data_IF_416691604954
#
_entry.id   IF_416691604954
#
_cell.length_a   1.000
_cell.length_b   1.000
_cell.length_c   1.000
_cell.angle_alpha   90.00
_cell.angle_beta   90.00
_cell.angle_gamma   90.00
#
_symmetry.space_group_name_H-M   'P 1'
#
loop_
_entity.id
_entity.type
_entity.pdbx_description
1 polymer ?
#
# COMPACT_ATOMS: atom_id res chain seq x y z
N UNK A 1 30.20 38.88 14.53
CA UNK A 1 31.27 39.31 14.84
C UNK A 1 30.74 38.51 16.95
N UNK A 2 30.85 37.18 16.96
CA UNK A 2 30.50 36.64 17.87
C UNK A 2 30.64 36.76 19.37
N UNK A 3 29.64 37.05 19.46
CA UNK A 3 28.65 37.25 21.45
C UNK A 3 29.81 35.86 22.34
N UNK A 4 30.36 34.76 21.21
CA UNK A 4 30.75 34.14 22.35
C UNK A 4 32.74 34.17 22.72
N UNK A 5 32.95 35.27 22.37
CA UNK A 5 33.95 36.02 22.18
C UNK A 5 34.58 37.13 23.79
N UNK A 6 33.55 37.39 23.86
CA UNK A 6 33.21 38.48 25.23
C UNK A 6 33.05 38.03 26.66
N UNK A 7 34.49 38.47 27.57
CA UNK A 7 34.54 37.70 28.89
C UNK A 7 33.83 38.26 29.63
N UNK A 8 32.56 39.71 29.48
CA UNK A 8 31.98 39.91 30.71
C UNK A 8 30.65 39.53 30.28
N UNK A 9 30.13 38.66 29.66
CA UNK A 9 28.93 37.99 29.27
C UNK A 9 28.57 36.87 30.46
N UNK A 10 27.82 37.01 31.36
CA UNK A 10 27.84 36.22 32.60
C UNK A 10 27.09 35.00 32.03
N UNK A 11 27.87 33.98 32.26
CA UNK A 11 27.28 32.79 32.49
C UNK A 11 25.85 32.20 32.22
N UNK A 12 25.27 32.45 33.06
CA UNK A 12 23.80 32.36 33.10
C UNK A 12 22.67 32.99 32.05
N UNK A 13 23.50 34.20 31.16
CA UNK A 13 22.49 34.72 30.30
C UNK A 13 22.92 33.58 29.25
N UNK A 14 24.16 33.65 28.58
CA UNK A 14 24.57 32.77 27.76
C UNK A 14 23.60 31.01 28.30
N UNK A 15 23.77 30.58 29.23
CA UNK A 15 23.12 29.52 29.84
C UNK A 15 20.84 29.92 29.18
N UNK A 16 20.88 30.56 29.75
CA UNK A 16 19.18 31.47 29.22
C UNK A 16 19.15 31.40 27.96
N UNK A 17 20.25 31.88 26.87
CA UNK A 17 19.93 31.91 25.85
C UNK A 17 19.84 30.36 24.72
N UNK A 18 20.72 29.63 25.54
CA UNK A 18 20.93 28.36 25.07
C UNK A 18 19.69 27.17 25.83
N UNK A 19 18.89 27.45 26.63
CA UNK A 19 17.96 26.77 27.14
C UNK A 19 16.48 27.56 26.73
N UNK A 20 16.47 28.69 26.29
CA UNK A 20 15.89 29.43 25.32
C UNK A 20 15.62 28.82 23.64
N UNK A 21 16.76 28.55 23.12
CA UNK A 21 16.97 28.00 21.87
C UNK A 21 16.35 26.63 21.75
N UNK A 22 16.68 25.84 22.73
CA UNK A 22 16.12 24.38 23.47
C UNK A 22 14.76 24.34 23.74
N UNK A 23 14.27 25.55 24.36
CA UNK A 23 12.50 25.49 24.86
C UNK A 23 12.00 25.38 23.55
N UNK A 24 12.48 26.62 22.74
CA UNK A 24 12.22 27.30 21.13
C UNK A 24 11.87 26.07 20.51
N UNK A 25 13.04 25.64 20.49
CA UNK A 25 13.03 23.95 19.42
C UNK A 25 11.97 23.31 19.93
N UNK A 26 11.83 22.95 20.86
CA UNK A 26 11.22 22.04 21.30
C UNK A 26 9.19 22.36 21.37
N UNK A 27 9.22 23.53 21.74
CA UNK A 27 7.73 24.20 21.33
C UNK A 27 7.45 23.62 19.84
N UNK A 28 8.43 24.11 19.43
CA UNK A 28 8.41 24.31 17.31
C UNK A 28 8.02 22.38 17.21
N UNK A 29 8.80 21.32 17.60
CA UNK A 29 8.73 20.27 17.85
C UNK A 29 7.27 19.70 17.98
N UNK A 30 6.60 20.19 19.02
CA UNK A 30 5.45 19.94 19.49
C UNK A 30 4.51 20.31 18.61
N UNK A 31 4.31 21.40 17.62
CA UNK A 31 3.50 22.23 17.21
C UNK A 31 3.95 21.79 15.88
N UNK A 32 5.07 20.99 15.34
CA UNK A 32 4.96 20.36 14.02
C UNK A 32 4.01 18.64 14.52
N UNK A 33 4.45 18.19 15.61
CA UNK A 33 3.88 16.56 15.78
C UNK A 33 2.21 17.16 15.54
N UNK A 34 1.93 18.08 16.21
CA UNK A 34 0.05 18.46 16.47
C UNK A 34 -0.33 18.44 15.08
N UNK A 35 0.46 18.89 13.69
CA UNK A 35 0.29 19.69 12.55
C UNK A 35 0.41 17.91 11.80
N UNK A 36 1.25 17.05 12.03
CA UNK A 36 1.01 15.75 11.76
C UNK A 36 -0.13 15.15 12.24
N UNK A 37 -0.23 15.47 13.63
CA UNK A 37 -1.56 14.47 13.96
C UNK A 37 -3.14 15.10 13.02
N UNK A 38 -3.00 16.24 13.17
CA UNK A 38 -3.97 16.83 12.26
C UNK A 38 -4.30 16.07 10.85
N UNK A 39 -2.57 15.63 10.35
CA UNK A 39 -3.13 15.18 8.76
C UNK A 39 -3.69 14.01 8.80
N UNK A 40 -3.04 13.23 10.02
CA UNK A 40 -3.02 11.35 10.03
C UNK A 40 -4.54 12.01 10.30
N UNK A 41 -5.64 12.53 11.27
CA UNK A 41 -6.80 12.47 10.86
C UNK A 41 -7.33 12.20 9.68
N UNK A 42 -6.81 13.24 8.52
CA UNK A 42 -7.58 13.92 8.03
C UNK A 42 -7.26 12.55 6.76
N UNK A 43 -5.96 12.31 6.83
CA UNK A 43 -5.44 11.13 5.52
C UNK A 43 -6.57 9.90 6.04
N UNK A 44 -6.95 9.72 7.27
CA UNK A 44 -8.01 8.43 7.85
C UNK A 44 -9.35 8.37 7.44
N UNK A 45 -9.68 9.86 7.84
CA UNK A 45 -11.46 10.18 6.84
C UNK A 45 -11.03 10.03 4.98
N UNK A 46 -9.71 10.18 4.77
CA UNK A 46 -10.15 10.29 3.50
C UNK A 46 -9.78 8.35 2.81
N UNK A 47 -9.36 7.59 3.70
CA UNK A 47 -9.02 6.43 3.65
C UNK A 47 -10.21 5.47 3.10
N UNK A 48 -11.57 6.51 4.34
CA UNK A 48 -12.64 5.39 4.80
C UNK A 48 -13.42 5.72 3.69
N UNK A 49 -13.41 6.94 2.98
CA UNK A 49 -14.56 7.78 1.98
C UNK A 49 -13.61 6.80 0.49
N UNK A 50 -12.51 7.01 0.52
CA UNK A 50 -11.99 6.02 -1.26
C UNK A 50 -12.53 4.42 -0.71
N UNK A 51 -12.61 3.85 0.31
CA UNK A 51 -13.16 2.54 0.60
C UNK A 51 -14.47 2.39 0.44
N UNK A 52 -15.27 3.66 0.95
CA UNK A 52 -16.68 3.66 0.62
C UNK A 52 -17.11 3.52 -0.87
N UNK A 53 -16.38 4.38 -1.72
CA UNK A 53 -16.36 4.65 -3.33
C UNK A 53 -15.92 3.48 -3.66
N UNK A 54 -15.02 3.01 -3.27
CA UNK A 54 -14.12 1.05 -4.01
C UNK A 54 -15.58 0.48 -3.48
N UNK A 55 -15.77 0.36 -2.79
CA UNK A 55 -17.09 -0.82 -2.31
C UNK A 55 -18.13 -0.41 -3.48
N UNK A 56 -18.52 0.80 -3.06
CA UNK A 56 -20.42 1.29 -4.02
C UNK A 56 -19.57 0.89 -5.67
N UNK A 57 -18.17 1.09 -6.10
CA UNK A 57 -17.58 0.84 -7.45
C UNK A 57 -18.31 -0.38 -7.89
N UNK A 58 -17.35 -1.55 -7.23
CA UNK A 58 -17.30 -2.63 -7.55
C UNK A 58 -19.07 -3.57 -7.04
N UNK A 59 -19.79 -2.70 -6.30
CA UNK A 59 -20.87 -2.89 -5.95
C UNK A 59 -21.54 -2.77 -7.59
N UNK A 60 -21.45 -1.57 -8.21
CA UNK A 60 -22.34 -1.36 -9.32
C UNK A 60 -21.58 -2.46 -10.77
N UNK A 61 -20.33 -2.70 -10.60
CA UNK A 61 -19.27 -3.44 -11.33
C UNK A 61 -20.02 -4.81 -11.25
N UNK A 62 -20.33 -5.65 -9.82
CA UNK A 62 -21.31 -6.56 -10.12
C UNK A 62 -22.55 -6.51 -10.56
N UNK A 63 -23.58 -5.46 -10.33
CA UNK A 63 -24.66 -5.57 -10.86
C UNK A 63 -24.70 -5.41 -12.09
N UNK A 64 -23.94 -4.78 -13.13
CA UNK A 64 -23.46 -4.88 -14.62
C UNK A 64 -22.98 -6.27 -14.86
N UNK A 65 -22.24 -6.61 -14.51
CA UNK A 65 -22.24 -8.04 -14.25
C UNK A 65 -23.18 -9.42 -14.66
N UNK A 66 -24.01 -9.18 -13.36
CA UNK A 66 -25.51 -10.04 -13.26
C UNK A 66 -26.35 -9.40 -14.43
N UNK A 67 -26.33 -8.42 -14.82
CA UNK A 67 -27.63 -7.75 -16.12
C UNK A 67 -26.96 -8.43 -17.10
N UNK A 68 -25.41 -8.52 -17.81
CA UNK A 68 -25.06 -9.03 -19.11
C UNK A 68 -25.11 -10.79 -18.50
N UNK A 69 -24.80 -11.30 -17.18
CA UNK A 69 -25.10 -12.35 -17.51
C UNK A 69 -26.95 -13.27 -17.63
N UNK A 70 -27.64 -12.43 -17.17
CA UNK A 70 -29.07 -12.56 -16.96
C UNK A 70 -29.35 -11.97 -18.82
N UNK A 71 -28.66 -11.26 -19.30
CA UNK A 71 -29.33 -11.28 -20.92
C UNK A 71 -28.56 -11.98 -21.42
N UNK A 72 -27.16 -12.83 -21.78
CA UNK A 72 -27.09 -13.90 -22.52
C UNK A 72 -27.71 -15.04 -21.95
N UNK A 73 -28.36 -15.51 -20.77
CA UNK A 73 -28.97 -16.79 -20.25
C UNK A 73 -29.89 -16.40 -20.99
N UNK A 74 -30.52 -15.31 -21.26
CA UNK A 74 -32.17 -14.91 -21.87
C UNK A 74 -31.89 -15.39 -23.40
N UNK A 75 -30.74 -14.61 -24.04
CA UNK A 75 -30.36 -15.53 -25.69
C UNK A 75 -30.47 -16.79 -25.66
N UNK A 76 -29.68 -17.64 -24.88
CA UNK A 76 -29.31 -19.16 -24.97
C UNK A 76 -30.76 -19.66 -24.81
N UNK A 77 -31.28 -19.39 -23.84
CA UNK A 77 -32.85 -19.61 -23.60
C UNK A 77 -33.83 -19.65 -24.54
N UNK A 78 -33.59 -18.56 -25.58
CA UNK A 78 -34.34 -18.56 -27.07
C UNK A 78 -33.61 -19.01 -27.96
N UNK A 79 -32.08 -19.64 -28.03
CA UNK A 79 -31.69 -20.04 -28.83
C UNK A 79 -31.16 -19.19 -30.06
N UNK A 80 -31.20 -17.61 -29.61
CA UNK A 80 -30.86 -16.40 -30.45
C UNK A 80 -29.05 -15.92 -29.93
N UNK A 81 -28.28 -16.73 -31.17
CA UNK A 81 -26.88 -16.13 -30.73
C UNK A 81 -26.93 -14.44 -31.18
N UNK A 82 -27.93 -13.47 -31.74
CA UNK A 82 -27.34 -12.48 -32.31
C UNK A 82 -28.95 -11.48 -32.49
N UNK A 83 -29.14 -10.49 -31.54
CA UNK A 83 -30.00 -9.73 -31.59
C UNK A 83 -29.86 -8.68 -32.34
N UNK A 84 -30.21 -8.00 -33.21
CA UNK A 84 -30.57 -6.30 -33.44
C UNK A 84 -31.10 -5.53 -33.16
N UNK A 85 -30.41 -4.52 -32.21
CA UNK A 85 -31.91 -3.42 -31.95
C UNK A 85 -31.73 -2.61 -32.77
N UNK A 86 -32.06 -1.21 -31.82
CA UNK A 86 -32.57 0.15 -32.81
C UNK A 86 -31.15 0.74 -32.72
N UNK A 87 -30.48 0.32 -31.54
CA UNK A 87 -29.32 1.00 -31.04
C UNK A 87 -28.02 0.46 -30.66
N UNK A 88 -28.22 -0.51 -30.32
CA UNK A 88 -26.80 -1.65 -30.61
C UNK A 88 -27.52 -2.85 -30.46
N UNK A 89 -26.59 -3.90 -30.98
CA UNK A 89 -26.99 -5.36 -31.59
C UNK A 89 -26.10 -6.16 -30.48
N UNK A 90 -26.55 -7.15 -29.74
CA UNK A 90 -25.95 -8.32 -28.96
C UNK A 90 -25.77 -9.26 -29.92
N UNK A 91 -24.64 -9.67 -29.16
CA UNK A 91 -24.38 -11.66 -29.84
C UNK A 91 -23.33 -12.06 -29.11
N UNK A 92 -23.68 -13.22 -28.86
CA UNK A 92 -22.90 -14.07 -28.36
C UNK A 92 -21.80 -14.92 -29.25
N UNK A 93 -20.27 -14.84 -28.74
CA UNK A 93 -19.21 -15.51 -29.44
C UNK A 93 -18.68 -16.13 -28.59
N UNK A 94 -17.68 -17.25 -29.26
CA UNK A 94 -17.10 -17.82 -28.89
C UNK A 94 -15.66 -17.05 -27.69
N UNK A 95 -15.56 -16.92 -26.40
CA UNK A 95 -14.24 -16.35 -26.11
C UNK A 95 -13.06 -17.18 -26.12
N UNK A 96 -11.84 -16.17 -26.20
CA UNK A 96 -10.53 -16.83 -26.29
C UNK A 96 -10.51 -18.46 -25.70
N UNK A 97 -9.70 -19.50 -26.27
CA UNK A 97 -9.02 -20.69 -25.89
C UNK A 97 -9.20 -20.44 -24.46
N UNK A 98 -9.38 -20.69 -23.17
CA UNK A 98 -8.45 -20.83 -22.18
C UNK A 98 -8.16 -22.21 -21.62
N UNK A 99 -7.10 -22.35 -20.62
CA UNK A 99 -6.93 -23.63 -20.31
C UNK A 99 -7.31 -23.93 -18.99
N UNK A 100 -8.25 -24.70 -18.61
CA UNK A 100 -8.60 -25.40 -17.53
C UNK A 100 -7.74 -26.12 -16.81
N UNK A 101 -7.40 -26.33 -15.66
CA UNK A 101 -6.22 -27.52 -14.85
C UNK A 101 -7.26 -28.25 -13.61
N UNK A 102 -7.25 -29.47 -14.14
CA UNK A 102 -8.58 -30.38 -13.52
C UNK A 102 -7.44 -30.68 -12.31
N UNK A 103 -6.27 -30.97 -12.76
CA UNK A 103 -5.29 -31.56 -12.11
C UNK A 103 -3.43 -31.44 -12.17
N UNK A 104 -3.08 -30.79 -11.34
CA UNK A 104 -1.69 -29.93 -11.73
C UNK A 104 -0.61 -31.38 -11.43
N UNK A 105 -1.18 -32.21 -10.63
CA UNK A 105 0.10 -33.19 -10.59
C UNK A 105 0.01 -34.35 -11.82
N UNK A 106 -0.41 -34.30 -12.70
CA UNK A 106 -0.73 -34.80 -13.98
C UNK A 106 0.02 -34.01 -15.13
N UNK A 107 0.25 -32.65 -14.96
CA UNK A 107 0.81 -31.66 -15.81
C UNK A 107 2.12 -31.99 -15.76
N UNK A 108 2.62 -32.14 -16.88
CA UNK A 108 4.62 -32.04 -16.57
C UNK A 108 5.15 -30.86 -16.32
N UNK A 109 6.39 -31.32 -15.26
CA UNK A 109 7.26 -30.10 -14.97
C UNK A 109 7.56 -28.90 -16.37
N UNK A 110 7.40 -29.15 -17.25
CA UNK A 110 7.62 -28.53 -18.43
C UNK A 110 7.22 -27.03 -18.56
N UNK A 111 5.94 -27.19 -17.67
CA UNK A 111 4.78 -26.29 -18.06
C UNK A 111 4.82 -25.40 -16.53
N UNK A 112 6.15 -25.53 -15.36
CA UNK A 112 6.36 -24.98 -14.25
C UNK A 112 7.21 -24.62 -14.49
N UNK A 113 7.55 -22.89 -13.49
CA UNK A 113 8.62 -22.10 -13.73
C UNK A 113 8.86 -22.59 -11.96
N UNK A 114 9.97 -22.72 -11.50
CA UNK A 114 10.85 -23.31 -9.90
C UNK A 114 11.01 -21.74 -10.12
N UNK A 115 10.36 -21.02 -8.86
CA UNK A 115 10.53 -19.97 -8.73
C UNK A 115 11.35 -19.99 -7.06
N UNK A 116 12.62 -19.60 -7.06
CA UNK A 116 13.12 -19.97 -5.84
C UNK A 116 13.24 -18.12 -4.92
N UNK A 117 12.17 -18.12 -3.92
CA UNK A 117 12.09 -17.27 -3.34
C UNK A 117 12.65 -17.28 -1.75
N UNK A 118 13.44 -16.14 -1.68
CA UNK A 118 14.20 -15.82 -0.18
C UNK A 118 13.18 -15.40 0.49
N UNK A 119 13.76 -16.21 2.13
CA UNK A 119 12.83 -16.29 3.07
C UNK A 119 13.71 -14.98 3.84
N UNK A 120 13.50 -14.55 3.92
CA UNK A 120 14.55 -12.80 4.27
C UNK A 120 14.33 -13.00 5.64
N UNK A 121 12.87 -13.82 6.52
CA UNK A 121 12.69 -13.61 7.96
C UNK A 121 13.71 -14.23 8.36
N UNK A 122 14.18 -16.09 7.92
CA UNK A 122 14.81 -17.09 8.03
C UNK A 122 16.29 -16.23 8.17
N UNK A 123 16.67 -15.33 7.32
CA UNK A 123 17.91 -14.81 6.82
C UNK A 123 18.35 -13.79 7.78
N UNK A 124 17.45 -13.18 8.59
CA UNK A 124 17.30 -12.29 9.45
C UNK A 124 17.63 -12.71 10.72
N UNK A 125 16.91 -13.85 11.15
CA UNK A 125 16.85 -14.78 12.35
C UNK A 125 18.33 -14.88 12.49
N UNK A 126 19.05 -15.88 11.93
CA UNK A 126 20.47 -16.15 11.18
C UNK A 126 21.23 -15.24 11.58
N UNK A 127 21.34 -13.91 10.98
CA UNK A 127 21.85 -12.08 11.00
C UNK A 127 21.81 -12.33 12.36
N UNK A 128 20.66 -12.29 13.10
CA UNK A 128 20.84 -12.08 14.63
C UNK A 128 21.40 -12.79 15.55
N UNK A 129 21.50 -13.98 15.17
CA UNK A 129 22.15 -15.13 15.81
C UNK A 129 23.51 -14.85 15.94
N UNK A 130 24.41 -14.27 14.81
CA UNK A 130 26.18 -13.78 14.43
C UNK A 130 26.50 -14.66 13.45
N UNK A 131 25.15 -15.52 12.64
CA UNK A 131 25.86 -16.48 11.60
C UNK A 131 25.54 -15.24 10.42
N UNK A 132 26.99 -15.42 9.90
CA UNK A 132 26.91 -14.47 8.73
C UNK A 132 26.57 -15.73 7.64
N UNK A 133 25.46 -14.71 6.69
CA UNK A 133 24.83 -15.21 5.38
C UNK A 133 25.79 -14.68 4.39
N UNK A 134 26.35 -15.69 3.59
CA UNK A 134 27.10 -15.11 2.12
C UNK A 134 26.13 -13.75 1.17
N UNK A 135 26.26 -12.79 1.15
CA UNK A 135 25.47 -11.87 0.19
C UNK A 135 24.35 -11.30 0.89
N UNK A 136 23.97 -11.22 2.51
CA UNK A 136 23.41 -10.54 2.95
C UNK A 136 24.11 -9.47 4.25
N UNK A 137 23.31 -8.37 4.48
CA UNK A 137 23.82 -7.60 5.62
C UNK A 137 22.72 -7.09 6.20
N UNK A 138 23.04 -7.05 7.67
CA UNK A 138 22.39 -6.17 8.69
C UNK A 138 22.30 -4.80 8.74
N UNK A 139 21.26 -4.29 8.53
CA UNK A 139 20.99 -2.99 8.82
C UNK A 139 19.77 -2.69 9.35
N UNK A 140 20.14 -1.71 10.47
CA UNK A 140 19.45 -0.99 11.82
C UNK A 140 19.60 0.32 11.10
N UNK A 141 18.29 1.06 11.01
CA UNK A 141 17.93 2.65 11.43
C UNK A 141 17.08 2.63 12.62
N UNK A 142 17.43 4.17 12.71
CA UNK A 142 16.47 4.86 13.73
C UNK A 142 15.10 5.81 12.97
N UNK A 143 14.12 5.51 13.62
CA UNK A 143 13.79 6.74 13.61
C UNK A 143 12.33 7.61 14.38
N UNK A 144 11.75 9.24 13.82
CA UNK A 144 11.40 9.66 14.87
C UNK A 144 10.10 8.22 15.34
N UNK A 145 9.62 8.10 16.07
CA UNK A 145 7.98 7.62 17.02
C UNK A 145 7.22 9.08 17.54
N UNK A 146 5.83 9.19 16.93
CA UNK A 146 5.06 10.05 17.62
C UNK A 146 4.31 9.40 18.46
N UNK A 147 3.59 9.19 19.46
CA UNK A 147 2.53 8.31 20.52
C UNK A 147 1.36 9.39 20.85
#
# INVERSE_FOLDING_TARGET
MDLVDNPEVPAEMLKESLDNIGEEINIKLENVAKVIKSIEVDTKGLKEEEKRLADRRKSLENRISSLKEYAENSMRATGKKKIKGKIFTLGIQKNPASVDVVNEDNISDKYFITEKKLVKKDVLEVLKRGEGVPGVNLIQSESLRIR
#
